data_IF_574475761590
#
_entry.id   IF_574475761590
#
_cell.length_a   1.000
_cell.length_b   1.000
_cell.length_c   1.000
_cell.angle_alpha   90.00
_cell.angle_beta   90.00
_cell.angle_gamma   90.00
#
_symmetry.space_group_name_H-M   'P 1'
#
loop_
_entity.id
_entity.type
_entity.pdbx_description
1 polymer ?
#
# COMPACT_ATOMS: atom_id res chain seq x y z
N UNK A 1 17.60 -19.71 2.33
CA UNK A 1 18.44 -20.00 3.63
C UNK A 1 17.73 -18.63 4.84
N UNK A 2 17.51 -19.30 5.92
CA UNK A 2 17.46 -18.83 7.27
C UNK A 2 17.77 -18.73 7.71
N UNK A 3 18.41 -17.90 8.72
CA UNK A 3 19.61 -18.24 10.00
C UNK A 3 18.36 -18.81 11.31
N UNK A 4 18.82 -20.24 11.91
CA UNK A 4 18.48 -20.56 12.82
C UNK A 4 16.68 -21.68 11.95
N UNK A 5 16.39 -21.10 10.90
CA UNK A 5 15.26 -22.31 10.58
C UNK A 5 15.77 -23.27 9.38
N UNK A 6 17.07 -22.94 8.31
CA UNK A 6 17.95 -23.27 7.49
C UNK A 6 17.01 -23.11 5.96
N UNK A 7 16.88 -24.34 5.15
CA UNK A 7 16.19 -23.90 3.86
C UNK A 7 14.42 -24.09 4.19
N UNK A 8 13.98 -22.62 3.62
CA UNK A 8 12.13 -22.96 3.94
C UNK A 8 11.82 -22.54 2.43
N UNK A 9 10.62 -23.02 2.16
CA UNK A 9 10.09 -23.20 0.89
C UNK A 9 9.05 -22.24 0.52
N UNK A 10 9.43 -21.10 -0.15
CA UNK A 10 8.42 -20.01 -0.44
C UNK A 10 7.36 -20.05 -0.95
N UNK A 11 5.62 -19.91 -1.11
CA UNK A 11 5.08 -20.55 -1.47
C UNK A 11 5.03 -19.67 -3.45
N UNK A 12 5.35 -18.23 -3.14
CA UNK A 12 5.04 -17.80 -4.05
C UNK A 12 6.56 -17.95 -4.50
N UNK A 13 6.52 -17.85 -6.17
CA UNK A 13 7.76 -18.50 -7.16
C UNK A 13 7.93 -17.05 -7.79
N UNK A 14 9.18 -16.59 -7.95
CA UNK A 14 9.73 -15.83 -9.17
C UNK A 14 9.15 -13.96 -8.80
N UNK A 15 9.59 -13.88 -7.68
CA UNK A 15 9.05 -13.08 -7.10
C UNK A 15 10.50 -12.01 -6.82
N UNK A 16 11.51 -12.86 -6.81
CA UNK A 16 12.55 -12.86 -5.87
C UNK A 16 13.69 -12.64 -7.35
N UNK A 17 14.25 -11.71 -7.92
CA UNK A 17 15.28 -11.69 -8.77
C UNK A 17 16.71 -12.15 -8.75
N UNK A 18 17.10 -12.98 -9.48
CA UNK A 18 17.86 -13.72 -9.54
C UNK A 18 19.01 -13.13 -9.89
N UNK A 19 20.69 -13.08 -9.51
CA UNK A 19 21.52 -12.50 -9.76
C UNK A 19 22.10 -12.50 -11.65
N UNK A 20 21.00 -13.64 -12.28
CA UNK A 20 21.44 -13.82 -13.58
C UNK A 20 21.07 -12.36 -13.98
N UNK A 21 19.93 -12.15 -13.68
CA UNK A 21 19.62 -10.79 -13.92
C UNK A 21 20.44 -9.08 -13.58
N UNK A 22 21.32 -9.49 -13.24
CA UNK A 22 22.02 -8.11 -13.05
C UNK A 22 21.72 -7.64 -11.69
N UNK A 23 21.03 -8.33 -10.39
CA UNK A 23 20.66 -7.60 -8.99
C UNK A 23 21.33 -8.59 -8.23
N UNK A 24 21.47 -7.51 -7.26
CA UNK A 24 21.89 -7.98 -6.11
C UNK A 24 21.64 -7.65 -5.36
N UNK A 25 21.36 -9.18 -4.37
CA UNK A 25 20.68 -9.19 -2.70
C UNK A 25 21.38 -8.66 -1.75
N UNK A 26 21.18 -7.75 -1.23
CA UNK A 26 21.40 -7.15 -0.14
C UNK A 26 21.33 -8.09 1.44
N UNK A 27 19.81 -7.58 1.78
CA UNK A 27 19.55 -8.28 3.02
C UNK A 27 17.84 -8.86 2.34
N UNK A 28 17.70 -9.63 3.77
CA UNK A 28 16.32 -10.09 3.80
C UNK A 28 15.67 -10.26 5.24
N UNK A 29 14.57 -9.97 5.51
CA UNK A 29 13.60 -10.03 6.60
C UNK A 29 12.34 -11.28 6.80
N UNK A 30 12.18 -11.73 7.79
CA UNK A 30 10.85 -12.28 7.92
C UNK A 30 10.12 -11.48 8.99
N UNK A 31 8.38 -11.57 8.24
CA UNK A 31 7.33 -10.61 9.32
C UNK A 31 6.34 -11.84 8.95
N UNK A 32 5.89 -11.32 10.23
CA UNK A 32 4.23 -11.99 10.46
C UNK A 32 3.25 -10.87 10.36
N UNK A 33 2.04 -11.43 9.53
CA UNK A 33 0.74 -10.49 9.77
C UNK A 33 -0.22 -11.22 9.61
N UNK A 34 -1.33 -11.10 10.86
CA UNK A 34 -2.29 -11.78 11.30
C UNK A 34 -1.82 -13.53 11.21
N UNK A 35 -1.44 -14.06 10.38
CA UNK A 35 -1.76 -15.56 10.65
C UNK A 35 -0.36 -16.02 9.29
N UNK A 36 -0.23 -15.02 8.45
CA UNK A 36 0.79 -15.16 7.74
C UNK A 36 2.13 -14.59 7.52
N UNK A 37 3.14 -15.63 7.10
CA UNK A 37 4.62 -15.44 7.11
C UNK A 37 4.68 -14.86 6.22
N UNK A 38 5.87 -13.53 6.03
CA UNK A 38 6.01 -12.63 4.86
C UNK A 38 7.42 -12.54 4.72
N UNK A 39 8.17 -12.97 3.56
CA UNK A 39 9.76 -12.36 3.65
C UNK A 39 9.67 -11.53 2.66
N UNK A 40 10.61 -10.40 3.03
CA UNK A 40 11.27 -9.32 1.97
C UNK A 40 12.59 -9.15 1.82
N UNK A 41 12.85 -8.93 0.67
CA UNK A 41 14.05 -9.18 0.34
C UNK A 41 14.44 -7.64 -0.51
N UNK A 42 15.60 -7.29 0.24
CA UNK A 42 16.12 -6.11 -0.38
C UNK A 42 16.93 -6.27 -1.53
N UNK A 43 16.72 -5.51 -2.64
CA UNK A 43 17.66 -6.06 -3.91
C UNK A 43 17.88 -4.39 -4.57
N UNK A 44 19.15 -4.95 -4.85
CA UNK A 44 19.72 -3.90 -5.63
C UNK A 44 19.48 -3.44 -6.85
N UNK A 45 18.87 -2.68 -7.56
CA UNK A 45 18.45 -3.03 -8.97
C UNK A 45 19.79 -1.53 -9.75
N UNK A 46 20.52 -2.15 -10.88
CA UNK A 46 21.20 -1.53 -11.83
C UNK A 46 20.07 -0.26 -12.03
N UNK A 47 20.51 1.37 -12.31
CA UNK A 47 20.16 2.43 -12.31
C UNK A 47 19.74 2.23 -14.06
N UNK A 48 18.30 2.71 -14.32
CA UNK A 48 17.49 2.98 -15.40
C UNK A 48 18.34 4.22 -15.88
N UNK A 49 18.71 4.22 -16.92
CA UNK A 49 18.88 5.77 -17.42
C UNK A 49 17.60 6.41 -17.91
N UNK A 50 17.27 7.61 -17.76
CA UNK A 50 16.41 7.78 -17.87
C UNK A 50 16.33 8.53 -19.54
N UNK A 51 15.35 7.54 -19.97
CA UNK A 51 15.09 7.77 -21.26
C UNK A 51 14.52 9.34 -22.20
N UNK A 52 14.94 9.57 -23.00
CA UNK A 52 14.38 10.83 -23.83
C UNK A 52 13.57 10.25 -24.66
N UNK A 53 12.43 9.60 -23.76
CA UNK A 53 11.27 8.88 -24.72
C UNK A 53 10.01 10.29 -25.43
N UNK A 54 9.84 9.94 -26.56
CA UNK A 54 9.28 11.02 -27.47
C UNK A 54 7.66 11.38 -26.83
N UNK A 55 7.21 10.58 -25.96
CA UNK A 55 5.59 10.39 -25.57
C UNK A 55 5.69 11.70 -24.92
N UNK A 56 4.83 12.22 -24.66
CA UNK A 56 4.01 13.46 -23.77
C UNK A 56 4.19 13.41 -22.39
N UNK A 57 4.60 13.90 -21.45
CA UNK A 57 4.72 13.61 -19.85
C UNK A 57 3.42 13.45 -19.55
N UNK A 58 2.68 13.58 -18.48
CA UNK A 58 1.48 13.36 -18.13
C UNK A 58 1.49 13.75 -16.24
N UNK A 59 0.66 14.34 -15.90
CA UNK A 59 -0.16 14.97 -14.53
C UNK A 59 -1.12 14.32 -13.67
N UNK A 60 -0.97 14.02 -12.66
CA UNK A 60 -1.68 12.82 -11.89
C UNK A 60 -2.48 13.70 -10.69
N UNK A 61 -3.38 14.27 -10.84
CA UNK A 61 -3.92 15.09 -9.27
C UNK A 61 -4.66 13.52 -8.19
N UNK A 62 -4.39 13.80 -7.34
CA UNK A 62 -4.62 12.97 -6.28
C UNK A 62 -5.89 13.08 -5.16
N UNK A 63 -6.69 12.58 -4.96
CA UNK A 63 -8.02 13.13 -4.85
C UNK A 63 -8.71 12.69 -3.79
N UNK A 64 -9.73 13.04 -2.84
CA UNK A 64 -10.70 11.71 -2.46
C UNK A 64 -11.96 11.58 -2.32
N UNK A 65 -12.58 12.36 -3.91
CA UNK A 65 -13.53 12.04 -4.48
C UNK A 65 -13.06 11.03 -5.09
N UNK A 66 -12.81 11.06 -6.35
CA UNK A 66 -11.86 10.14 -7.49
C UNK A 66 -10.35 10.11 -6.27
N UNK A 67 -9.47 8.48 -6.98
CA UNK A 67 -8.40 8.56 -6.24
C UNK A 67 -7.35 8.92 -7.22
N UNK A 68 -7.15 9.35 -8.15
CA UNK A 68 -6.58 9.83 -9.09
C UNK A 68 -7.06 10.25 -10.36
N UNK A 69 -6.46 11.71 -10.94
CA UNK A 69 -7.42 11.95 -12.16
C UNK A 69 -5.66 11.90 -13.23
N UNK A 70 -5.90 11.93 -14.45
CA UNK A 70 -4.48 12.15 -15.26
C UNK A 70 -4.68 12.80 -16.18
N UNK A 71 -3.86 13.71 -16.49
CA UNK A 71 -4.32 14.67 -17.67
C UNK A 71 -4.50 14.23 -18.92
N UNK A 72 -4.39 12.97 -19.44
CA UNK A 72 -4.80 12.31 -20.16
C UNK A 72 -6.23 11.80 -20.32
N UNK A 73 -7.16 12.47 -19.65
CA UNK A 73 -8.68 12.54 -19.15
C UNK A 73 -8.75 10.79 -18.28
N UNK A 74 -7.94 9.97 -17.77
CA UNK A 74 -8.00 8.69 -17.53
C UNK A 74 -8.27 8.94 -16.08
N UNK A 75 -9.50 8.65 -15.68
CA UNK A 75 -9.84 8.67 -14.13
C UNK A 75 -9.89 7.57 -13.25
N UNK A 76 -9.36 7.47 -12.01
CA UNK A 76 -9.34 6.01 -11.27
C UNK A 76 -9.89 6.53 -9.79
N UNK A 77 -11.28 5.62 -9.57
CA UNK A 77 -12.23 5.66 -9.08
C UNK A 77 -11.29 5.11 -7.51
N UNK A 78 -12.25 5.89 -6.29
CA UNK A 78 -12.32 5.75 -4.77
C UNK A 78 -12.44 4.79 -4.70
N UNK A 79 -11.28 3.78 -4.57
CA UNK A 79 -11.70 2.20 -4.20
C UNK A 79 -12.41 2.06 -2.94
N UNK A 80 -12.08 2.77 -1.90
CA UNK A 80 -12.59 2.87 -0.59
C UNK A 80 -14.48 3.20 -0.48
N UNK A 81 -14.86 3.57 -1.46
CA UNK A 81 -16.35 3.57 -1.69
C UNK A 81 -17.36 2.71 -2.54
N UNK A 82 -16.01 1.33 -2.31
CA UNK A 82 -16.86 0.45 -3.51
C UNK A 82 -17.56 -0.37 -2.35
N UNK A 83 -18.55 -1.43 -2.48
CA UNK A 83 -19.24 -1.94 -1.71
C UNK A 83 -18.46 -3.05 -0.66
N UNK A 84 -17.60 -3.65 -1.44
CA UNK A 84 -16.79 -4.40 -0.83
C UNK A 84 -16.03 -3.86 0.48
N UNK A 85 -15.20 -2.77 0.12
CA UNK A 85 -14.30 -2.15 1.11
C UNK A 85 -15.36 -1.83 2.20
N UNK A 86 -16.35 -1.38 2.29
CA UNK A 86 -17.55 -1.05 3.07
C UNK A 86 -17.98 -2.02 3.72
N UNK A 87 -18.28 -2.96 3.08
CA UNK A 87 -18.65 -4.69 3.74
C UNK A 87 -17.84 -4.73 4.82
N UNK A 88 -16.52 -4.86 4.28
CA UNK A 88 -15.24 -5.08 5.12
C UNK A 88 -15.36 -4.21 6.44
N UNK A 89 -15.37 -2.94 5.98
CA UNK A 89 -15.01 -2.25 7.34
C UNK A 89 -16.39 -2.24 8.15
N UNK A 90 -17.42 -2.11 7.98
CA UNK A 90 -18.76 -2.69 8.79
C UNK A 90 -18.31 -4.20 9.48
N UNK A 91 -18.04 -5.03 9.38
CA UNK A 91 -17.00 -6.26 9.91
C UNK A 91 -16.48 -5.91 10.53
N UNK A 92 -15.27 -5.13 9.96
CA UNK A 92 -14.26 -4.99 11.35
C UNK A 92 -14.66 -4.31 12.09
N UNK A 93 -15.47 -3.37 12.25
CA UNK A 93 -15.74 -2.38 13.14
C UNK A 93 -16.66 -3.15 14.75
N UNK A 94 -17.81 -4.36 13.55
CA UNK A 94 -17.90 -5.33 14.77
C UNK A 94 -16.91 -6.13 15.24
N UNK A 95 -16.36 -6.63 14.55
CA UNK A 95 -15.27 -7.78 15.57
C UNK A 95 -14.36 -6.95 16.40
N UNK A 96 -14.43 -5.28 16.40
CA UNK A 96 -13.82 -4.38 17.06
C UNK A 96 -14.25 -4.51 18.63
N UNK A 97 -15.70 -4.12 18.27
CA UNK A 97 -16.72 -3.82 19.51
C UNK A 97 -16.65 -4.84 20.24
N UNK A 98 -16.50 -6.31 19.73
CA UNK A 98 -16.49 -7.55 20.23
C UNK A 98 -15.61 -7.56 21.13
N UNK A 99 -14.39 -7.43 20.37
CA UNK A 99 -12.69 -7.40 20.60
C UNK A 99 -12.71 -6.44 22.65
N UNK A 100 -13.38 -5.35 21.90
CA UNK A 100 -13.37 -4.59 23.27
C UNK A 100 -13.79 -5.18 24.55
N UNK A 101 -15.30 -5.25 24.22
CA UNK A 101 -15.98 -5.96 24.99
C UNK A 101 -15.12 -7.34 26.26
N UNK A 102 -14.49 -7.94 25.24
CA UNK A 102 -13.85 -8.85 26.15
C UNK A 102 -12.56 -8.13 26.75
N UNK A 103 -11.90 -7.68 26.28
CA UNK A 103 -10.79 -6.68 27.08
C UNK A 103 -11.45 -6.33 28.63
N UNK A 104 -12.74 -5.59 28.39
CA UNK A 104 -13.21 -4.88 29.63
C UNK A 104 -13.68 -6.01 30.56
N UNK A 105 -14.70 -7.10 30.22
CA UNK A 105 -14.78 -8.29 31.12
C UNK A 105 -13.82 -8.71 31.93
N UNK A 106 -12.56 -9.00 30.85
CA UNK A 106 -11.28 -9.39 31.49
C UNK A 106 -10.70 -8.47 32.86
N UNK A 107 -10.82 -7.26 32.34
CA UNK A 107 -10.16 -6.33 33.31
C UNK A 107 -11.75 -6.10 34.81
N UNK A 108 -12.71 -6.50 34.11
CA UNK A 108 -13.42 -6.45 35.82
C UNK A 108 -13.20 -8.25 36.23
N UNK A 109 -12.40 -9.07 36.12
CA UNK A 109 -12.12 -10.08 36.59
C UNK A 109 -13.40 -11.33 36.24
N UNK A 110 -13.82 -11.00 35.36
CA UNK A 110 -14.57 -12.23 34.75
C UNK A 110 -13.89 -13.36 34.05
N UNK A 111 -14.23 -14.17 34.02
CA UNK A 111 -13.59 -14.96 33.25
C UNK A 111 -13.60 -15.76 31.42
N UNK A 112 -12.92 -14.51 31.14
CA UNK A 112 -12.55 -14.67 29.63
C UNK A 112 -11.42 -15.12 29.60
N UNK A 113 -11.52 -16.61 28.68
CA UNK A 113 -10.76 -17.61 28.49
C UNK A 113 -9.80 -17.09 26.96
N UNK A 114 -8.10 -16.81 27.88
CA UNK A 114 -7.60 -16.33 26.94
C UNK A 114 -7.37 -16.36 25.62
N UNK A 115 -7.71 -17.77 24.87
CA UNK A 115 -7.44 -18.88 23.99
C UNK A 115 -9.10 -17.69 22.88
N UNK A 116 -10.10 -17.55 23.61
CA UNK A 116 -11.22 -17.10 22.58
C UNK A 116 -10.83 -15.81 22.39
N UNK A 117 -9.70 -14.85 23.56
CA UNK A 117 -9.45 -13.58 23.21
C UNK A 117 -8.60 -13.68 22.04
N UNK A 118 -7.68 -14.58 21.98
CA UNK A 118 -6.68 -14.42 20.87
C UNK A 118 -7.75 -15.05 19.97
N UNK A 119 -8.45 -15.58 19.74
CA UNK A 119 -8.74 -16.27 18.62
C UNK A 119 -9.70 -14.92 17.86
N UNK A 120 -10.60 -14.01 18.74
CA UNK A 120 -10.87 -12.77 18.59
C UNK A 120 -9.55 -12.35 17.49
N UNK A 121 -8.64 -11.35 18.49
CA UNK A 121 -7.60 -10.60 17.89
C UNK A 121 -7.33 -11.00 16.35
N UNK A 122 -7.05 -12.49 16.45
CA UNK A 122 -6.64 -12.59 14.94
C UNK A 122 -7.80 -12.58 13.76
N UNK A 123 -8.77 -12.58 14.20
CA UNK A 123 -10.29 -12.07 13.33
C UNK A 123 -9.91 -10.95 13.07
N UNK A 124 -9.47 -10.04 14.03
CA UNK A 124 -9.70 -8.34 13.62
C UNK A 124 -8.31 -8.05 12.52
N UNK A 125 -7.34 -8.99 13.39
CA UNK A 125 -5.85 -8.94 12.34
C UNK A 125 -6.17 -9.16 10.70
N UNK A 126 -6.81 -10.31 10.86
CA UNK A 126 -7.12 -10.71 9.39
C UNK A 126 -7.97 -10.03 8.28
N UNK A 127 -9.33 -8.90 9.22
CA UNK A 127 -9.76 -8.04 8.29
C UNK A 127 -9.02 -6.67 8.16
N UNK A 128 -8.16 -6.59 9.01
CA UNK A 128 -7.23 -5.34 8.83
C UNK A 128 -6.32 -5.37 7.54
N UNK A 129 -5.56 -6.46 7.32
CA UNK A 129 -4.57 -7.43 6.48
C UNK A 129 -5.54 -6.96 5.29
N UNK A 130 -6.41 -8.07 5.24
CA UNK A 130 -7.42 -7.98 4.08
C UNK A 130 -7.58 -6.83 3.52
N UNK A 131 -8.34 -5.58 4.09
CA UNK A 131 -8.76 -4.04 3.68
C UNK A 131 -7.32 -3.62 3.46
N UNK A 132 -6.24 -3.33 3.53
CA UNK A 132 -4.59 -3.42 3.64
C UNK A 132 -4.78 -3.97 1.76
N UNK A 133 -4.67 -5.12 2.03
CA UNK A 133 -4.37 -6.03 0.75
C UNK A 133 -4.91 -5.17 -0.52
N UNK A 134 -6.26 -5.22 -0.45
CA UNK A 134 -7.00 -4.45 -1.43
C UNK A 134 -6.92 -3.17 -1.70
N UNK A 135 -6.75 -2.56 -0.75
CA UNK A 135 -5.92 -1.06 -0.85
C UNK A 135 -4.59 -1.57 -1.38
N UNK A 136 -3.86 -1.93 -0.97
CA UNK A 136 -2.47 -2.06 -1.71
C UNK A 136 -2.64 -2.24 -3.86
N UNK A 137 -3.28 -3.76 -3.77
CA UNK A 137 -3.19 -4.18 -5.03
C UNK A 137 -3.63 -3.32 -6.18
N UNK A 138 -4.86 -2.29 -5.11
CA UNK A 138 -5.48 -1.12 -6.53
C UNK A 138 -4.42 -0.30 -6.69
N UNK A 139 -3.23 0.04 -5.63
CA UNK A 139 -2.59 0.92 -6.02
C UNK A 139 -1.60 0.45 -7.15
N UNK A 140 -1.25 -0.71 -6.83
CA UNK A 140 -0.39 -1.45 -7.54
C UNK A 140 -0.75 -0.96 -8.85
N UNK A 141 -1.91 -1.69 -9.13
CA UNK A 141 -2.85 -1.99 -10.55
C UNK A 141 -2.84 -0.51 -11.15
N UNK A 142 -3.13 0.55 -10.51
CA UNK A 142 -3.35 2.02 -10.84
C UNK A 142 -1.78 2.12 -11.26
N UNK A 143 -1.05 2.45 -10.82
CA UNK A 143 0.23 2.59 -10.84
C UNK A 143 1.06 1.79 -12.02
N UNK A 144 0.95 0.69 -12.28
CA UNK A 144 1.15 -0.28 -13.28
C UNK A 144 0.27 0.06 -14.71
N UNK A 145 -0.68 0.21 -14.56
CA UNK A 145 -1.22 1.20 -15.83
C UNK A 145 -1.15 2.39 -16.48
N UNK A 146 -0.49 3.23 -15.45
CA UNK A 146 -0.23 4.77 -15.67
C UNK A 146 0.83 4.16 -16.30
N UNK A 147 2.47 3.52 -15.40
CA UNK A 147 3.44 3.56 -16.32
C UNK A 147 3.51 2.55 -17.64
N UNK A 148 2.78 2.08 -17.70
CA UNK A 148 2.56 1.12 -18.89
C UNK A 148 2.33 2.00 -20.40
N UNK A 149 2.04 3.47 -19.91
CA UNK A 149 1.44 4.20 -21.01
C UNK A 149 3.00 4.85 -21.69
N UNK A 150 4.45 4.53 -20.83
CA UNK A 150 5.68 4.96 -20.81
C UNK A 150 5.52 6.76 -21.05
N UNK A 151 5.36 7.15 -20.44
CA UNK A 151 5.23 8.73 -20.68
C UNK A 151 6.68 9.42 -20.14
N UNK A 152 7.23 10.27 -20.90
CA UNK A 152 8.48 10.86 -20.93
C UNK A 152 8.88 11.54 -19.21
N UNK A 153 7.59 12.22 -18.56
CA UNK A 153 7.74 12.40 -16.94
C UNK A 153 6.44 12.16 -16.46
N UNK A 154 6.51 11.91 -15.45
CA UNK A 154 5.20 12.20 -14.68
C UNK A 154 5.13 13.18 -13.60
N UNK A 155 3.92 14.22 -13.14
CA UNK A 155 3.98 15.15 -12.58
C UNK A 155 2.85 14.90 -11.62
N UNK A 156 3.38 15.03 -10.27
CA UNK A 156 2.03 15.15 -9.47
C UNK A 156 2.50 16.28 -8.24
N UNK A 157 1.85 16.29 -7.52
CA UNK A 157 1.34 17.51 -6.33
C UNK A 157 1.75 16.84 -5.39
N UNK A 158 2.78 17.60 -4.12
CA UNK A 158 3.14 17.46 -2.99
C UNK A 158 2.35 17.56 -1.80
N UNK A 159 1.54 16.88 -1.83
CA UNK A 159 0.26 16.26 -0.85
C UNK A 159 1.02 16.57 0.31
N UNK A 160 0.26 17.52 1.72
CA UNK A 160 0.71 17.88 2.85
C UNK A 160 -0.14 16.35 3.83
N UNK A 161 -0.19 15.44 2.99
CA UNK A 161 -1.22 14.49 4.01
C UNK A 161 -1.02 14.38 5.97
N UNK A 162 -0.37 15.00 6.01
CA UNK A 162 0.10 15.38 7.70
C UNK A 162 -0.55 16.29 8.06
N UNK A 163 -0.99 17.51 7.32
CA UNK A 163 -1.67 18.90 7.23
C UNK A 163 -3.38 18.20 7.35
N UNK A 164 -3.59 17.55 6.12
CA UNK A 164 -4.76 16.84 5.81
C UNK A 164 -5.30 16.24 6.80
N UNK A 165 -4.51 15.48 7.64
CA UNK A 165 -4.95 14.42 8.61
C UNK A 165 -5.41 15.15 10.16
N UNK A 166 -4.92 16.09 10.49
CA UNK A 166 -5.43 17.21 11.41
C UNK A 166 -6.77 17.50 11.22
N UNK A 167 -8.06 17.46 10.10
CA UNK A 167 -8.71 17.92 9.63
C UNK A 167 -9.86 16.81 10.13
N UNK A 168 -10.43 16.51 11.37
CA UNK A 168 -11.43 15.59 12.02
C UNK A 168 -12.05 14.54 11.44
N UNK A 169 -12.26 15.12 10.41
CA UNK A 169 -13.59 14.88 9.22
C UNK A 169 -13.09 14.24 8.18
N UNK A 170 -11.92 14.71 7.71
CA UNK A 170 -11.01 14.32 6.39
C UNK A 170 -10.06 13.21 6.94
N UNK A 171 -9.22 13.10 8.31
CA UNK A 171 -8.46 12.12 8.07
C UNK A 171 -9.18 10.90 8.16
N UNK A 172 -9.55 10.20 8.59
CA UNK A 172 -10.03 9.38 8.11
C UNK A 172 -10.32 9.00 7.05
N UNK A 173 -10.25 9.78 5.77
CA UNK A 173 -10.99 9.44 4.16
C UNK A 173 -9.22 9.74 3.53
N UNK A 174 -8.28 10.54 4.19
CA UNK A 174 -7.34 10.78 3.84
C UNK A 174 -6.56 9.28 3.92
N UNK A 175 -6.02 9.20 5.52
CA UNK A 175 -5.78 7.43 6.06
C UNK A 175 -5.89 6.43 5.00
N UNK A 176 -7.02 6.50 4.63
CA UNK A 176 -7.88 5.12 3.78
C UNK A 176 -7.40 5.59 2.42
N UNK A 177 -6.90 6.11 1.99
CA UNK A 177 -6.21 6.38 0.10
C UNK A 177 -4.81 6.08 0.32
N UNK A 178 -4.08 6.44 1.26
CA UNK A 178 -2.72 5.97 0.87
C UNK A 178 -1.79 6.54 0.39
N UNK A 179 -1.85 7.85 0.26
CA UNK A 179 -0.70 8.76 -0.96
C UNK A 179 0.29 8.59 -0.62
N UNK A 180 0.67 8.47 0.65
CA UNK A 180 1.93 8.20 0.48
C UNK A 180 2.55 7.28 0.01
N UNK A 181 1.91 5.95 0.58
CA UNK A 181 2.25 4.49 0.13
C UNK A 181 2.02 4.64 -1.60
N UNK A 182 0.86 5.31 -2.19
CA UNK A 182 1.30 5.50 -4.07
C UNK A 182 2.68 6.25 -4.45
N UNK A 183 2.78 7.65 -3.81
CA UNK A 183 3.85 8.27 -4.03
C UNK A 183 4.91 7.39 -4.35
N UNK A 184 5.36 6.85 -2.98
CA UNK A 184 6.45 5.91 -2.60
C UNK A 184 6.74 4.64 -3.97
N UNK A 185 5.81 4.19 -4.24
CA UNK A 185 5.36 3.07 -5.04
C UNK A 185 5.85 3.93 -6.78
N UNK A 186 4.97 4.54 -7.04
CA UNK A 186 5.13 5.46 -8.25
C UNK A 186 6.86 6.02 -8.44
N UNK A 187 7.17 6.44 -7.19
CA UNK A 187 8.64 6.62 -7.36
C UNK A 187 9.52 5.65 -7.65
N UNK A 188 9.30 4.50 -7.21
CA UNK A 188 10.29 3.62 -7.12
C UNK A 188 10.14 2.65 -8.71
N UNK A 189 8.68 2.95 -9.09
CA UNK A 189 8.33 1.96 -10.44
C UNK A 189 8.58 2.91 -11.55
N UNK A 190 8.75 4.28 -11.52
CA UNK A 190 9.18 5.60 -12.33
C UNK A 190 10.73 5.10 -12.44
N UNK A 191 11.79 4.96 -11.43
CA UNK A 191 13.22 4.64 -11.29
C UNK A 191 13.17 3.42 -11.98
N UNK A 192 12.42 2.10 -11.89
CA UNK A 192 12.84 0.78 -12.81
C UNK A 192 12.78 0.76 -13.96
N UNK A 193 11.95 1.79 -14.49
CA UNK A 193 10.97 2.11 -15.88
C UNK A 193 11.95 3.34 -16.89
N UNK A 194 12.87 4.16 -15.69
CA UNK A 194 13.97 5.33 -16.54
C UNK A 194 12.96 6.46 -16.55
N UNK A 195 11.76 6.42 -15.99
CA UNK A 195 10.78 7.52 -16.21
C UNK A 195 11.22 7.95 -14.89
N UNK A 196 11.07 10.15 -15.73
CA UNK A 196 10.98 11.62 -14.69
C UNK A 196 9.75 11.32 -14.03
N UNK A 197 10.35 11.29 -12.62
CA UNK A 197 8.89 12.40 -11.18
C UNK A 197 9.49 12.89 -10.95
N UNK A 198 8.47 14.02 -11.80
CA UNK A 198 8.72 15.50 -10.89
C UNK A 198 7.60 15.63 -9.99
N UNK A 199 7.96 16.46 -8.68
CA UNK A 199 7.02 16.63 -7.56
C UNK A 199 6.87 18.26 -7.43
N UNK A 200 5.45 18.44 -7.89
CA UNK A 200 5.28 20.37 -7.68
C UNK A 200 4.86 20.61 -6.21
N UNK A 201 4.96 21.85 -5.96
CA UNK A 201 4.93 22.21 -4.48
C UNK A 201 3.07 22.40 -4.85
N UNK A 202 2.37 22.39 -3.54
CA UNK A 202 1.10 22.25 -3.69
C UNK A 202 0.50 23.93 -3.99
N UNK A 203 1.14 24.66 -4.10
CA UNK A 203 1.02 25.93 -4.44
C UNK A 203 1.56 26.47 -5.74
N UNK A 204 2.06 25.49 -6.71
CA UNK A 204 2.15 25.68 -8.35
C UNK A 204 0.69 25.95 -8.87
N UNK A 205 0.89 27.30 -9.67
CA UNK A 205 -0.49 27.38 -10.70
C UNK A 205 -0.45 26.55 -11.41
N UNK A 206 -2.19 26.00 -11.46
CA UNK A 206 -2.43 25.13 -12.15
C UNK A 206 -3.06 25.53 -13.37
#
# INVERSE_FOLDING_TARGET
>A
NIPSLGWVRIKEKGYIPTTKDGYVIKSGSVSIKADRFYVSVLVEIPDNKITDDPNEGIGIDLGLKEFAIVSNGKTYKNINRSARLKKLEKQLIRKQRSLSRKYENLKKGESTQRANLQKQKRKVQKLHHKIDNIRADYINKTIAEIVKTKPSYITIEDLNVKGMMKNRHLSKAVASQKFYEFRTKLQAKCREKGIELRVVDRWYPS
#
